data_IF_632399250178
#
_entry.id   IF_632399250178
#
_cell.length_a   1.000
_cell.length_b   1.000
_cell.length_c   1.000
_cell.angle_alpha   90.00
_cell.angle_beta   90.00
_cell.angle_gamma   90.00
#
_symmetry.space_group_name_H-M   'P 1'
#
loop_
_entity.id
_entity.type
_entity.pdbx_description
1 polymer ?
#
# COMPACT_ATOMS: atom_id res chain seq x y z
N UNK A 1 -5.64 29.58 3.74
CA UNK A 1 -6.55 28.14 3.63
C UNK A 1 -7.37 27.60 4.77
N UNK A 2 -8.39 26.96 4.52
CA UNK A 2 -9.18 26.70 6.13
C UNK A 2 -8.32 25.48 6.35
N UNK A 3 -7.52 25.39 7.60
CA UNK A 3 -6.74 24.89 8.10
C UNK A 3 -7.74 23.75 8.67
N UNK A 4 -7.77 22.46 8.95
CA UNK A 4 -8.30 21.52 9.73
C UNK A 4 -7.80 21.83 10.91
N UNK A 5 -7.86 21.26 12.54
CA UNK A 5 -7.29 21.65 12.99
C UNK A 5 -6.50 20.32 13.61
N UNK A 6 -5.04 20.43 14.25
CA UNK A 6 -4.27 19.54 14.77
C UNK A 6 -5.28 18.44 16.35
N UNK A 7 -5.34 17.37 15.95
CA UNK A 7 -6.04 16.42 16.90
C UNK A 7 -4.36 15.83 17.68
N UNK A 8 -5.05 15.27 19.07
CA UNK A 8 -4.56 14.47 19.57
C UNK A 8 -4.57 12.75 18.50
N UNK A 9 -3.36 12.13 18.57
CA UNK A 9 -2.40 10.90 17.91
C UNK A 9 -3.19 9.99 18.57
N UNK A 10 -4.31 9.29 17.80
CA UNK A 10 -4.54 7.79 18.03
C UNK A 10 -3.87 7.02 18.11
N UNK A 11 -3.81 6.07 19.12
CA UNK A 11 -2.91 4.73 18.56
C UNK A 11 -2.62 4.12 17.19
N UNK A 12 -1.81 3.54 16.78
CA UNK A 12 -2.10 3.02 15.19
C UNK A 12 -2.59 1.34 15.70
N UNK A 13 -2.54 0.39 14.37
CA UNK A 13 -2.91 -0.11 14.40
C UNK A 13 -1.87 -1.61 15.31
N UNK A 14 -0.24 -1.06 15.35
CA UNK A 14 -0.08 -1.88 16.03
C UNK A 14 0.23 -1.28 16.97
N UNK A 15 0.91 -0.12 17.52
CA UNK A 15 1.01 0.08 18.76
C UNK A 15 2.01 -0.54 19.86
N UNK A 16 3.34 -0.58 19.42
CA UNK A 16 4.19 -1.23 20.24
C UNK A 16 4.91 -0.32 21.23
N UNK A 17 4.90 -0.52 22.67
CA UNK A 17 5.59 0.27 23.39
C UNK A 17 6.80 0.56 23.44
N UNK A 18 6.38 2.44 23.58
CA UNK A 18 8.03 2.92 22.96
C UNK A 18 7.75 4.51 22.96
N UNK A 19 6.28 5.06 22.56
CA UNK A 19 6.25 6.27 22.56
C UNK A 19 6.01 6.90 24.15
N UNK A 20 6.47 8.09 23.95
CA UNK A 20 6.08 9.10 25.21
C UNK A 20 4.95 10.16 24.79
N UNK A 21 4.21 10.45 25.64
CA UNK A 21 3.64 11.97 25.60
C UNK A 21 4.25 13.17 24.86
N UNK A 22 5.65 13.46 25.00
CA UNK A 22 6.30 14.33 24.26
C UNK A 22 6.71 13.85 23.13
N UNK A 23 6.88 12.54 22.89
CA UNK A 23 6.98 11.73 21.44
C UNK A 23 6.16 11.73 20.76
N UNK A 24 4.64 11.67 21.27
CA UNK A 24 3.40 11.99 20.44
C UNK A 24 3.28 13.20 20.15
N UNK A 25 3.01 13.89 21.13
CA UNK A 25 2.80 15.18 20.78
C UNK A 25 3.92 15.98 19.70
N UNK A 26 5.16 15.63 20.03
CA UNK A 26 6.32 16.17 18.54
C UNK A 26 6.14 15.57 17.47
N UNK A 27 5.27 14.40 17.18
CA UNK A 27 4.86 13.75 16.10
C UNK A 27 3.48 14.52 15.32
N UNK A 28 2.39 14.61 16.64
CA UNK A 28 1.42 15.28 15.73
C UNK A 28 1.85 16.67 15.46
N UNK A 29 2.85 17.81 15.59
CA UNK A 29 3.13 19.05 15.24
C UNK A 29 4.12 18.70 14.13
N UNK A 30 4.57 17.89 14.05
CA UNK A 30 5.60 18.00 12.72
C UNK A 30 4.87 17.52 11.36
N UNK A 31 3.72 16.27 11.58
CA UNK A 31 2.67 15.88 10.68
C UNK A 31 2.27 16.87 10.30
N UNK A 32 1.25 18.39 11.09
CA UNK A 32 0.97 19.13 11.00
C UNK A 32 1.52 20.67 10.27
N UNK A 33 3.04 20.19 10.52
CA UNK A 33 4.12 20.65 9.75
C UNK A 33 4.30 20.65 8.26
N UNK A 34 3.89 19.53 8.03
CA UNK A 34 3.86 18.70 6.78
C UNK A 34 3.10 18.95 5.78
N UNK A 35 1.33 18.80 6.41
CA UNK A 35 0.47 19.00 5.85
C UNK A 35 0.12 20.75 5.78
N UNK A 36 0.94 21.73 6.42
CA UNK A 36 1.19 23.00 6.12
C UNK A 36 2.31 23.78 5.33
N UNK A 37 2.89 22.90 5.01
CA UNK A 37 4.52 23.34 4.76
C UNK A 37 4.83 22.75 3.04
N UNK A 38 4.58 21.52 2.91
CA UNK A 38 4.70 20.48 1.63
C UNK A 38 3.57 20.36 0.99
N UNK A 39 4.18 19.70 -0.55
CA UNK A 39 3.37 19.33 -1.63
C UNK A 39 3.07 17.81 -1.21
N UNK A 40 2.16 17.32 -1.48
CA UNK A 40 1.98 15.83 -1.53
C UNK A 40 2.87 14.95 -2.46
N UNK A 41 4.09 15.86 -3.45
CA UNK A 41 5.12 15.17 -4.28
C UNK A 41 6.14 15.90 -3.89
N UNK A 42 7.12 15.19 -3.70
CA UNK A 42 8.72 15.78 -3.55
C UNK A 42 9.45 16.09 -4.37
N UNK A 43 8.98 15.84 -5.75
CA UNK A 43 10.15 16.71 -7.21
C UNK A 43 9.45 16.15 -8.30
N UNK A 44 9.68 16.95 -9.33
CA UNK A 44 8.93 17.23 -10.84
C UNK A 44 8.69 15.80 -11.51
N UNK A 45 9.02 14.90 -11.07
CA UNK A 45 8.46 13.27 -11.68
C UNK A 45 7.18 12.91 -11.57
N UNK A 46 6.97 13.87 -10.37
CA UNK A 46 5.19 13.32 -9.14
C UNK A 46 5.71 12.37 -8.26
N UNK A 47 6.73 11.98 -7.77
CA UNK A 47 6.77 11.03 -6.62
C UNK A 47 6.30 11.38 -5.37
N UNK A 48 5.61 10.22 -4.74
CA UNK A 48 5.06 11.14 -3.48
C UNK A 48 5.92 11.50 -2.41
N UNK A 49 4.94 12.51 -1.60
CA UNK A 49 5.78 12.56 -0.38
C UNK A 49 5.51 11.35 0.48
N UNK A 50 6.75 11.12 1.23
CA UNK A 50 6.69 9.93 2.48
C UNK A 50 6.78 10.06 3.83
N UNK A 51 7.03 11.18 4.25
CA UNK A 51 7.44 12.00 5.49
C UNK A 51 6.00 12.07 6.69
N UNK A 52 4.79 11.81 6.08
CA UNK A 52 3.85 11.37 6.85
C UNK A 52 3.39 9.73 7.66
N UNK A 53 3.66 9.31 6.67
CA UNK A 53 3.49 7.28 6.82
C UNK A 53 5.09 7.05 6.96
N UNK A 54 6.12 7.52 7.37
CA UNK A 54 7.58 7.15 7.59
C UNK A 54 7.14 7.64 9.05
N UNK A 55 7.34 8.39 9.32
CA UNK A 55 7.15 8.95 10.89
C UNK A 55 6.27 8.44 11.82
N UNK A 56 4.58 8.01 11.18
CA UNK A 56 3.74 7.76 11.50
C UNK A 56 4.38 5.91 11.85
N UNK A 57 4.94 5.06 11.15
CA UNK A 57 5.73 3.85 10.86
C UNK A 57 6.52 3.70 11.82
N UNK A 58 7.66 4.57 12.29
CA UNK A 58 8.55 4.86 13.25
C UNK A 58 7.48 4.80 14.68
N UNK A 59 6.85 5.94 14.81
CA UNK A 59 6.11 5.73 16.32
C UNK A 59 5.71 4.67 16.56
N UNK A 60 4.85 4.24 15.47
CA UNK A 60 3.96 3.29 15.76
C UNK A 60 4.70 1.29 16.34
N UNK A 61 5.80 1.83 15.80
CA UNK A 61 6.93 0.70 16.10
C UNK A 61 7.63 1.08 17.03
N UNK A 62 7.59 2.00 17.93
CA UNK A 62 7.89 2.48 19.28
C UNK A 62 9.34 2.92 18.94
N UNK A 63 10.19 3.48 17.99
CA UNK A 63 11.01 4.31 17.60
C UNK A 63 11.26 5.32 18.60
N UNK A 64 12.76 5.95 19.01
CA UNK A 64 13.32 6.94 19.53
C UNK A 64 12.97 8.01 19.17
N UNK A 65 12.37 9.12 19.97
CA UNK A 65 11.88 10.46 19.39
C UNK A 65 12.73 11.43 18.66
N UNK A 66 14.22 10.93 19.51
CA UNK A 66 15.31 11.77 18.85
C UNK A 66 15.90 11.52 17.36
N UNK A 67 15.17 9.79 17.26
CA UNK A 67 15.13 9.47 15.87
C UNK A 67 14.26 9.67 15.17
N UNK A 68 13.05 9.66 15.43
CA UNK A 68 12.07 10.20 14.58
C UNK A 68 11.91 11.68 14.21
N UNK A 69 12.83 12.77 14.84
CA UNK A 69 13.41 13.72 14.47
C UNK A 69 14.27 13.94 13.42
N UNK A 70 15.29 13.20 13.91
CA UNK A 70 16.18 12.98 12.54
C UNK A 70 15.79 12.44 11.46
N UNK A 71 14.65 11.73 10.90
CA UNK A 71 14.12 11.22 10.33
C UNK A 71 12.94 12.16 9.51
N UNK A 72 12.47 13.35 10.16
CA UNK A 72 11.96 14.25 9.89
C UNK A 72 12.41 15.22 9.31
N UNK A 73 13.46 15.85 10.05
CA UNK A 73 14.65 16.73 9.38
C UNK A 73 15.27 16.40 8.39
N UNK A 74 15.78 15.02 7.88
CA UNK A 74 16.16 14.33 7.24
C UNK A 74 15.75 14.83 5.81
N UNK A 75 13.90 13.91 5.39
CA UNK A 75 12.91 13.89 5.15
C UNK A 75 12.67 15.14 4.58
N UNK A 76 12.47 16.10 5.63
CA UNK A 76 11.46 17.70 5.29
C UNK A 76 12.62 18.19 4.41
N UNK A 77 14.09 18.04 4.56
CA UNK A 77 14.86 18.98 3.41
C UNK A 77 14.88 18.70 2.24
N UNK A 78 14.12 17.47 1.78
CA UNK A 78 13.93 17.00 0.28
C UNK A 78 12.56 17.32 0.27
N UNK A 79 11.50 17.66 0.35
CA UNK A 79 10.06 17.73 0.28
C UNK A 79 10.44 19.08 -0.75
N UNK A 80 8.97 19.11 -1.44
CA UNK A 80 8.98 20.49 -2.36
C UNK A 80 8.00 21.34 -1.26
N UNK A 81 8.03 22.55 -1.41
CA UNK A 81 6.94 23.67 -0.79
C UNK A 81 5.63 23.31 -1.32
N UNK A 82 5.15 23.54 -0.30
CA UNK A 82 3.49 23.48 -1.06
C UNK A 82 2.63 24.36 -2.07
N UNK A 83 3.23 25.56 -2.12
CA UNK A 83 3.36 26.52 -3.05
C UNK A 83 4.65 26.31 -4.10
N UNK A 84 4.43 25.42 -5.59
CA UNK A 84 5.69 25.47 -6.52
C UNK A 84 5.49 27.19 -7.12
N UNK A 85 6.81 26.93 -7.62
CA UNK A 85 7.27 28.47 -7.90
C UNK A 85 6.62 28.88 -9.29
N UNK A 86 6.09 30.31 -9.50
CA UNK A 86 5.40 30.70 -10.98
C UNK A 86 3.52 30.54 -10.77
N UNK A 87 3.14 30.16 -9.21
CA UNK A 87 1.73 30.48 -9.24
C UNK A 87 1.26 31.18 -8.24
N UNK A 88 1.12 32.46 -8.56
CA UNK A 88 0.23 33.56 -7.42
C UNK A 88 -0.70 32.64 -6.57
N UNK A 89 -1.04 32.54 -4.94
CA UNK A 89 -1.65 31.75 -4.17
C UNK A 89 -3.42 33.12 -4.65
N UNK A 90 -3.66 33.75 -5.78
CA UNK A 90 -4.57 34.21 -6.14
C UNK A 90 -4.90 34.41 -7.44
N UNK A 91 -4.34 33.77 -8.57
CA UNK A 91 -4.12 33.48 -9.60
C UNK A 91 -5.40 32.46 -10.07
N UNK A 92 -5.32 31.43 -9.54
CA UNK A 92 -5.83 29.99 -9.79
C UNK A 92 -7.23 30.31 -8.64
N UNK A 93 -8.43 29.78 -9.91
CA UNK A 93 -9.72 29.90 -9.56
C UNK A 93 -9.92 29.29 -8.28
N UNK A 94 -10.54 29.73 -6.76
CA UNK A 94 -10.38 28.76 -5.93
C UNK A 94 -11.69 27.52 -6.14
N UNK A 95 -10.76 26.38 -5.92
CA UNK A 95 -11.77 25.06 -6.13
C UNK A 95 -12.96 24.78 -5.11
N UNK A 96 -14.27 24.52 -5.53
CA UNK A 96 -15.05 24.39 -4.66
C UNK A 96 -16.23 23.37 -5.23
N UNK A 97 -17.52 23.18 -4.70
CA UNK A 97 -18.30 22.00 -5.06
C UNK A 97 -18.90 21.88 -6.81
N UNK A 98 -18.61 23.13 -7.01
CA UNK A 98 -19.40 23.65 -8.89
C UNK A 98 -18.17 23.09 -10.27
N UNK A 99 -16.50 23.23 -8.96
CA UNK A 99 -15.49 22.97 -10.02
C UNK A 99 -14.73 22.51 -9.27
N UNK A 100 -14.52 21.65 -8.53
CA UNK A 100 -13.57 20.45 -8.02
C UNK A 100 -13.03 19.62 -9.48
N UNK A 101 -13.54 18.95 -10.72
CA UNK A 101 -13.41 18.27 -11.36
C UNK A 101 -12.04 18.71 -12.48
N UNK A 102 -12.42 20.55 -12.51
CA UNK A 102 -12.36 20.86 -13.58
C UNK A 102 -10.56 21.10 -14.21
N UNK A 103 -9.88 20.59 -12.65
CA UNK A 103 -8.21 20.42 -12.51
C UNK A 103 -7.74 18.91 -12.22
N UNK A 104 -8.20 18.60 -12.46
CA UNK A 104 -7.35 16.80 -12.24
C UNK A 104 -6.49 16.45 -12.93
N UNK A 105 -5.29 15.67 -12.60
CA UNK A 105 -4.51 15.29 -13.34
C UNK A 105 -2.93 15.75 -12.74
N UNK A 106 -2.22 15.36 -12.58
CA UNK A 106 -0.48 15.04 -12.82
C UNK A 106 -0.09 16.36 -13.55
N UNK A 107 -0.64 16.73 -14.43
CA UNK A 107 -0.57 18.57 -14.95
C UNK A 107 -0.48 20.02 -14.80
N UNK A 108 -1.79 19.37 -13.19
CA UNK A 108 -2.02 20.14 -12.48
C UNK A 108 -1.45 20.40 -11.53
N UNK A 109 -0.37 19.71 -11.02
CA UNK A 109 0.08 19.48 -9.53
C UNK A 109 0.17 21.22 -8.62
N UNK A 110 0.48 22.18 -9.32
CA UNK A 110 0.43 23.45 -9.09
C UNK A 110 -1.04 23.58 -7.83
N UNK A 111 -1.74 23.06 -8.10
CA UNK A 111 -3.32 22.93 -7.88
C UNK A 111 -3.33 22.40 -6.44
N UNK A 112 -2.24 21.64 -5.81
CA UNK A 112 -2.43 21.17 -4.52
C UNK A 112 -3.17 21.91 -3.54
N UNK A 113 -2.41 22.83 -3.43
CA UNK A 113 -2.70 23.58 -2.29
C UNK A 113 -4.27 24.13 -2.45
N UNK A 114 -4.97 24.36 -3.27
CA UNK A 114 -6.18 24.56 -3.47
C UNK A 114 -7.17 23.28 -3.39
N UNK A 115 -6.71 22.20 -4.08
CA UNK A 115 -7.97 20.16 -3.72
C UNK A 115 -6.96 20.39 -2.00
N UNK A 116 -6.50 20.74 -1.75
CA UNK A 116 -5.97 20.28 -0.03
C UNK A 116 -6.97 21.46 0.80
N UNK A 117 -6.84 22.95 0.58
CA UNK A 117 -8.10 23.90 1.18
C UNK A 117 -9.38 23.56 0.83
N UNK A 118 -9.75 22.78 -0.12
CA UNK A 118 -11.52 22.22 -0.18
C UNK A 118 -11.70 21.01 -0.02
N UNK A 119 -10.63 19.76 0.06
CA UNK A 119 -11.02 18.66 0.58
C UNK A 119 -11.01 18.91 2.35
N UNK A 120 -9.81 19.80 3.17
CA UNK A 120 -10.40 20.35 4.25
C UNK A 120 -11.45 21.12 4.87
N UNK A 121 -12.30 22.02 3.43
CA UNK A 121 -13.43 22.06 4.16
C UNK A 121 -14.52 21.12 3.77
N UNK A 122 -14.41 20.20 3.23
CA UNK A 122 -15.62 19.23 2.85
C UNK A 122 -15.21 17.83 3.44
N UNK A 123 -14.08 17.82 4.54
CA UNK A 123 -13.98 16.73 5.45
C UNK A 123 -14.16 17.27 7.11
N UNK A 124 -14.76 19.11 6.79
CA UNK A 124 -14.75 19.78 8.10
C UNK A 124 -16.32 19.40 7.68
N UNK A 125 -16.98 19.46 7.12
CA UNK A 125 -18.62 19.74 6.93
C UNK A 125 -19.38 18.60 6.67
N UNK A 126 -18.71 17.37 6.39
CA UNK A 126 -19.02 15.80 6.31
C UNK A 126 -18.53 14.70 6.81
N UNK A 127 -17.48 15.15 7.50
CA UNK A 127 -16.53 13.96 8.56
C UNK A 127 -15.66 13.04 7.05
N UNK A 128 -15.15 12.40 7.31
CA UNK A 128 -14.23 11.55 6.55
C UNK A 128 -14.98 10.56 5.77
N UNK A 129 -15.93 10.04 6.59
CA UNK A 129 -17.14 8.86 6.01
C UNK A 129 -17.44 9.77 4.65
N UNK A 130 -18.47 11.07 4.95
CA UNK A 130 -19.26 11.32 3.75
C UNK A 130 -18.16 11.89 2.90
N UNK A 131 -17.22 12.65 3.40
CA UNK A 131 -15.55 13.34 2.06
C UNK A 131 -15.66 11.57 1.11
N UNK A 132 -15.51 10.80 1.76
CA UNK A 132 -14.77 10.09 0.96
C UNK A 132 -16.33 8.90 -0.01
N UNK A 133 -17.20 8.56 0.73
CA UNK A 133 -18.82 8.54 -0.40
C UNK A 133 -18.76 9.29 -1.38
N UNK A 134 -18.97 10.94 -1.16
CA UNK A 134 -18.66 11.27 -2.07
C UNK A 134 -17.72 12.03 -3.03
N UNK A 135 -16.68 12.49 -2.54
CA UNK A 135 -15.81 12.56 -3.70
C UNK A 135 -14.81 11.27 -4.30
N UNK A 136 -14.82 9.97 -3.79
CA UNK A 136 -13.99 8.68 -4.74
C UNK A 136 -15.23 8.01 -4.89
N UNK A 137 -15.92 7.73 -4.39
CA UNK A 137 -17.23 6.75 -4.38
C UNK A 137 -18.32 7.09 -5.71
N UNK A 138 -19.21 8.32 -5.37
CA UNK A 138 -19.90 9.01 -6.04
C UNK A 138 -20.06 8.63 -7.47
N UNK A 139 -21.07 8.58 -7.98
CA UNK A 139 -21.49 8.49 -9.91
C UNK A 139 -20.76 9.75 -10.18
N UNK A 140 -20.89 10.90 -9.24
CA UNK A 140 -20.30 12.28 -10.23
C UNK A 140 -19.04 12.22 -9.69
N UNK A 141 -18.26 11.56 -8.77
CA UNK A 141 -17.09 11.48 -8.92
C UNK A 141 -16.38 10.48 -9.97
N UNK A 142 -16.97 9.81 -10.47
CA UNK A 142 -16.79 8.82 -11.23
C UNK A 142 -16.91 9.02 -12.37
N UNK A 143 -18.03 9.61 -13.20
CA UNK A 143 -18.35 10.27 -14.08
C UNK A 143 -18.13 11.06 -14.96
N UNK A 144 -18.23 10.95 -16.40
CA UNK A 144 -17.44 12.20 -17.08
C UNK A 144 -15.64 11.86 -17.54
N UNK A 145 -15.06 11.18 -17.19
CA UNK A 145 -13.34 10.83 -16.77
C UNK A 145 -13.32 11.42 -15.90
N UNK A 146 -13.94 11.92 -14.80
CA UNK A 146 -13.46 12.25 -13.59
C UNK A 146 -12.89 11.27 -12.72
N UNK A 147 -13.30 9.96 -12.51
CA UNK A 147 -12.72 8.98 -12.49
C UNK A 147 -12.10 8.24 -10.74
N UNK A 148 -12.49 9.32 -9.55
CA UNK A 148 -11.56 9.67 -8.38
C UNK A 148 -11.37 7.88 -7.93
N UNK A 149 -12.22 7.22 -7.85
CA UNK A 149 -11.86 5.68 -7.23
C UNK A 149 -10.57 4.95 -7.93
N UNK A 150 -10.63 5.43 -9.36
CA UNK A 150 -9.10 4.74 -10.33
C UNK A 150 -8.29 5.64 -10.03
N UNK A 151 -7.97 7.02 -9.39
CA UNK A 151 -7.08 8.02 -9.04
C UNK A 151 -6.79 7.81 -7.82
N UNK A 152 -7.63 7.45 -7.00
CA UNK A 152 -7.15 6.78 -5.26
C UNK A 152 -6.35 5.85 -5.23
N UNK A 153 -6.73 4.77 -6.08
CA UNK A 153 -6.12 3.30 -6.09
C UNK A 153 -4.60 3.87 -6.81
N UNK A 154 -4.17 4.47 -7.69
CA UNK A 154 -3.45 4.89 -8.51
C UNK A 154 -2.42 5.47 -7.80
N UNK A 155 -1.00 5.64 -8.68
CA UNK A 155 0.48 6.34 -8.49
C UNK A 155 0.70 5.21 -7.31
N UNK A 156 0.57 3.96 -7.58
CA UNK A 156 1.26 2.88 -6.69
C UNK A 156 0.20 2.83 -5.04
N UNK A 157 -0.79 3.55 -5.37
CA UNK A 157 -1.60 3.06 -3.69
C UNK A 157 -1.12 4.52 -2.89
N UNK A 158 -0.10 5.37 -3.69
CA UNK A 158 -0.54 6.71 -2.30
C UNK A 158 -1.56 7.14 -1.65
N UNK A 159 -2.43 7.92 -2.59
CA UNK A 159 -3.43 7.82 -2.27
C UNK A 159 -4.37 7.56 -0.86
N UNK A 160 -4.20 6.12 -1.03
CA UNK A 160 -5.25 5.13 -0.42
C UNK A 160 -4.43 4.99 1.05
N UNK A 161 -2.72 4.59 0.86
CA UNK A 161 -1.94 5.03 1.88
C UNK A 161 -2.04 6.15 2.54
N UNK A 162 -1.71 7.42 2.14
CA UNK A 162 -1.99 8.68 3.00
C UNK A 162 -3.57 8.53 3.58
N UNK A 163 -4.81 8.32 2.82
CA UNK A 163 -5.45 8.53 4.00
C UNK A 163 -5.76 7.46 4.95
N UNK A 164 -5.30 5.82 4.27
CA UNK A 164 -5.22 5.09 5.32
C UNK A 164 -4.57 5.47 7.09
N UNK A 165 -3.45 6.11 6.72
CA UNK A 165 -2.69 6.41 7.68
C UNK A 165 -3.54 7.73 8.41
N UNK A 166 -4.25 8.41 7.30
CA UNK A 166 -4.94 9.79 8.07
C UNK A 166 -6.31 9.34 8.70
N UNK A 167 -6.73 8.31 8.71
CA UNK A 167 -8.16 7.83 9.03
C UNK A 167 -7.35 6.90 10.25
N UNK A 168 -6.43 6.03 10.59
CA UNK A 168 -6.24 4.99 11.44
C UNK A 168 -5.23 5.62 12.56
N UNK A 169 -4.85 7.03 12.39
CA UNK A 169 -4.46 7.92 13.54
C UNK A 169 -5.26 9.26 13.57
N UNK A 170 -6.36 8.90 13.42
CA UNK A 170 -7.11 10.01 13.57
C UNK A 170 -6.90 11.80 13.50
N UNK A 171 -6.26 12.12 11.91
CA UNK A 171 -5.90 12.95 11.47
C UNK A 171 -6.44 13.36 10.24
N UNK A 172 -7.55 14.21 10.41
CA UNK A 172 -8.69 14.73 9.07
C UNK A 172 -8.07 15.57 8.16
N UNK A 173 -6.31 16.21 8.56
CA UNK A 173 -6.03 16.54 7.43
C UNK A 173 -5.00 15.90 6.76
N UNK A 174 -4.46 14.89 7.15
CA UNK A 174 -4.06 14.06 6.35
C UNK A 174 -4.83 13.29 5.32
N UNK A 175 -6.23 12.75 5.53
CA UNK A 175 -7.02 12.76 4.65
C UNK A 175 -7.21 13.79 3.91
N UNK A 176 -7.40 15.02 3.88
CA UNK A 176 -7.34 16.08 2.63
C UNK A 176 -6.22 15.69 2.17
N UNK A 177 -5.27 15.11 2.35
CA UNK A 177 -3.77 15.53 1.69
C UNK A 177 -3.93 14.34 0.56
N UNK A 178 -4.54 12.84 0.93
CA UNK A 178 -4.69 12.09 0.37
C UNK A 178 -5.74 11.88 -0.54
N UNK A 179 -6.87 12.46 -0.46
CA UNK A 179 -7.99 13.33 -1.07
C UNK A 179 -7.42 14.36 -2.42
N UNK A 180 -6.68 15.10 -1.96
CA UNK A 180 -5.66 16.16 -2.67
C UNK A 180 -4.79 15.38 -3.62
N UNK A 181 -4.30 14.26 -3.02
CA UNK A 181 -3.37 14.00 -3.87
C UNK A 181 -4.11 13.00 -4.87
N UNK A 182 -5.33 12.09 -5.30
CA UNK A 182 -5.85 11.49 -5.53
C UNK A 182 -6.22 12.33 -6.93
N UNK A 183 -6.85 13.75 -6.39
CA UNK A 183 -7.24 14.03 -7.67
C UNK A 183 -6.08 14.89 -8.63
N UNK A 184 -4.86 14.70 -8.15
CA UNK A 184 -3.61 15.00 -9.32
C UNK A 184 -2.86 13.98 -9.67
N UNK A 185 -3.51 12.51 -9.09
CA UNK A 185 -3.30 11.33 -9.68
C UNK A 185 -3.85 11.10 -10.61
N UNK A 186 -2.79 10.86 -11.65
CA UNK A 186 -3.21 9.86 -13.15
C UNK A 186 -4.18 8.61 -13.18
N UNK A 187 -5.20 8.41 -13.46
CA UNK A 187 -6.43 7.27 -13.22
C UNK A 187 -5.51 6.02 -13.75
N UNK A 188 -4.77 5.88 -13.47
CA UNK A 188 -4.05 4.22 -14.32
C UNK A 188 -5.09 2.83 -14.16
N UNK A 189 -5.48 3.28 -12.85
CA UNK A 189 -6.07 1.93 -12.56
C UNK A 189 -7.45 1.92 -13.31
N UNK A 190 -8.03 3.50 -14.25
CA UNK A 190 -9.23 3.25 -14.78
C UNK A 190 -9.16 2.12 -16.15
N UNK A 191 -8.09 1.60 -16.52
CA UNK A 191 -7.90 0.92 -17.64
C UNK A 191 -8.38 -0.80 -16.95
N UNK A 192 -8.82 -1.12 -15.58
CA UNK A 192 -8.86 -2.11 -14.91
C UNK A 192 -10.16 -2.30 -14.41
N UNK A 193 -11.05 -1.25 -15.18
CA UNK A 193 -12.45 -0.61 -14.34
C UNK A 193 -13.43 -1.07 -15.44
N UNK A 194 -14.89 -1.22 -14.82
CA UNK A 194 -15.45 -1.35 -15.88
C UNK A 194 -15.84 0.20 -17.11
N UNK A 195 -16.81 -0.12 -18.04
CA UNK A 195 -17.02 0.69 -18.49
C UNK A 195 -18.04 2.13 -18.18
N UNK A 196 -18.38 1.88 -16.62
CA UNK A 196 -19.19 2.86 -15.97
C UNK A 196 -18.19 3.65 -15.57
N UNK A 197 -16.63 3.51 -15.53
CA UNK A 197 -15.55 4.17 -14.90
C UNK A 197 -15.41 3.41 -13.05
N UNK A 198 -16.00 2.14 -12.92
CA UNK A 198 -16.12 1.66 -11.74
C UNK A 198 -16.15 0.43 -11.73
N UNK A 199 -15.69 -0.69 -10.88
CA UNK A 199 -15.81 -2.16 -11.08
C UNK A 199 -17.33 -2.61 -10.64
N UNK A 200 -18.08 -3.03 -11.93
CA UNK A 200 -19.32 -4.12 -11.69
C UNK A 200 -18.61 -5.02 -10.61
N UNK A 201 -20.02 -5.16 -10.05
CA UNK A 201 -19.86 -5.90 -8.27
C UNK A 201 -20.54 -7.13 -8.99
N UNK A 202 -20.58 -7.91 -8.93
CA UNK A 202 -20.97 -9.74 -8.87
C UNK A 202 -21.23 -10.46 -7.87
N UNK A 203 -22.54 -10.27 -7.91
CA UNK A 203 -23.00 -11.53 -5.81
C UNK A 203 -22.77 -13.48 -6.69
N UNK A 204 -22.65 -13.88 -6.26
CA UNK A 204 -22.31 -15.20 -6.30
C UNK A 204 -21.21 -16.07 -5.26
N UNK A 205 -21.03 -16.95 -5.36
CA UNK A 205 -20.11 -18.05 -4.92
C UNK A 205 -19.21 -17.16 -5.38
N UNK A 206 -18.08 -16.93 -4.39
CA UNK A 206 -16.75 -16.14 -4.61
C UNK A 206 -15.60 -17.10 -4.67
N UNK A 207 -14.75 -16.91 -5.71
CA UNK A 207 -13.39 -17.17 -5.99
C UNK A 207 -12.47 -16.90 -5.30
N UNK A 208 -11.71 -17.47 -3.72
CA UNK A 208 -10.59 -16.93 -3.57
C UNK A 208 -9.49 -15.95 -4.29
N UNK A 209 -9.05 -15.20 -3.88
CA UNK A 209 -7.31 -14.41 -4.81
C UNK A 209 -6.57 -15.13 -5.28
N UNK A 210 -6.54 -15.83 -4.42
CA UNK A 210 -4.96 -17.29 -4.64
C UNK A 210 -5.71 -18.09 -5.72
N UNK A 211 -7.28 -18.51 -6.21
CA UNK A 211 -7.63 -19.12 -6.96
C UNK A 211 -7.56 -18.63 -8.43
N UNK A 212 -7.59 -17.20 -7.85
CA UNK A 212 -7.80 -16.54 -9.17
C UNK A 212 -6.35 -15.82 -9.90
N UNK A 213 -5.20 -15.93 -9.12
CA UNK A 213 -3.83 -15.89 -9.07
C UNK A 213 -3.38 -16.80 -9.74
N UNK A 214 -3.76 -17.86 -9.37
CA UNK A 214 -3.88 -19.73 -10.42
C UNK A 214 -4.20 -19.08 -11.82
N UNK A 215 -5.69 -19.24 -12.11
CA UNK A 215 -5.97 -18.81 -13.28
C UNK A 215 -5.37 -17.42 -13.92
N UNK A 216 -4.69 -16.42 -13.52
CA UNK A 216 -3.47 -15.85 -14.45
C UNK A 216 -2.63 -16.28 -14.46
N UNK A 217 -2.21 -17.48 -13.69
CA UNK A 217 -1.23 -17.44 -14.30
C UNK A 217 -1.06 -18.55 -15.35
N UNK A 218 -1.99 -19.70 -15.44
CA UNK A 218 -2.55 -20.48 -16.23
C UNK A 218 -3.13 -19.91 -17.54
N UNK A 219 -3.61 -18.49 -17.80
CA UNK A 219 -4.29 -17.68 -18.53
C UNK A 219 -3.11 -17.58 -19.68
N UNK A 220 -3.17 -17.91 -21.04
CA UNK A 220 -2.18 -17.83 -22.49
C UNK A 220 -1.82 -16.32 -22.51
N UNK A 221 -2.87 -15.68 -22.23
CA UNK A 221 -3.05 -14.22 -22.53
C UNK A 221 -2.22 -13.20 -21.39
N UNK A 222 -1.47 -14.20 -20.69
CA UNK A 222 -0.44 -13.26 -19.82
C UNK A 222 1.38 -14.35 -19.93
N UNK A 223 0.89 -14.92 -21.62
CA UNK A 223 2.41 -15.59 -21.58
C UNK A 223 3.67 -14.30 -21.49
N UNK A 224 4.96 -14.68 -20.65
CA UNK A 224 6.03 -14.10 -20.03
C UNK A 224 6.04 -13.03 -20.57
N UNK A 225 7.11 -12.29 -20.76
CA UNK A 225 7.24 -10.50 -21.60
C UNK A 225 8.68 -9.73 -21.40
N UNK A 226 9.21 -10.04 -22.22
CA UNK A 226 10.70 -8.90 -22.33
C UNK A 226 10.20 -7.79 -21.36
N UNK A 227 11.11 -7.21 -21.10
CA UNK A 227 11.61 -5.91 -20.72
C UNK A 227 10.32 -5.26 -19.90
N UNK A 228 10.61 -5.72 -18.60
CA UNK A 228 9.69 -5.44 -17.45
C UNK A 228 10.12 -3.85 -16.82
N UNK A 229 11.45 -4.04 -17.03
CA UNK A 229 12.28 -2.59 -16.87
C UNK A 229 11.85 -1.38 -17.11
N UNK A 230 10.91 -1.35 -18.65
CA UNK A 230 10.95 -0.12 -19.86
C UNK A 230 9.27 -0.06 -19.05
N UNK A 231 8.59 -0.92 -18.71
CA UNK A 231 6.93 -0.96 -18.15
C UNK A 231 6.95 -0.12 -16.74
N UNK A 232 8.41 0.01 -15.97
CA UNK A 232 7.95 0.62 -14.98
C UNK A 232 8.30 1.88 -14.43
N UNK A 233 8.09 2.79 -15.56
CA UNK A 233 7.69 4.22 -15.86
C UNK A 233 6.66 4.54 -15.63
N UNK A 234 5.85 5.80 -15.72
CA UNK A 234 4.49 6.38 -15.60
C UNK A 234 4.12 6.14 -16.97
N UNK A 235 4.96 6.37 -18.34
CA UNK A 235 4.63 6.70 -19.77
C UNK A 235 4.89 4.81 -20.18
N UNK A 236 5.86 4.54 -19.67
CA UNK A 236 5.64 2.82 -19.80
C UNK A 236 4.78 1.94 -19.41
N UNK A 237 4.15 2.61 -18.45
CA UNK A 237 2.53 1.84 -17.71
C UNK A 237 1.25 2.24 -18.97
N UNK A 238 1.29 3.62 -19.13
CA UNK A 238 0.37 4.00 -19.84
C UNK A 238 0.63 3.84 -21.17
N UNK A 239 1.37 3.55 -21.42
CA UNK A 239 1.92 2.77 -23.27
C UNK A 239 1.28 1.22 -23.19
N UNK A 240 1.84 0.61 -22.34
CA UNK A 240 1.85 -0.79 -22.67
C UNK A 240 0.10 -1.32 -22.03
N UNK A 241 -0.71 -0.32 -21.08
CA UNK A 241 -1.85 -0.62 -20.96
C UNK A 241 -2.70 -0.53 -22.24
N UNK A 242 -2.62 1.04 -23.02
CA UNK A 242 -3.32 1.02 -24.49
C UNK A 242 -2.93 0.03 -25.75
N UNK A 243 -1.90 -0.65 -25.69
CA UNK A 243 -1.20 -1.55 -26.75
C UNK A 243 -1.55 -3.22 -26.57
N UNK A 244 -2.32 -3.10 -24.97
CA UNK A 244 -3.08 -4.69 -24.50
C UNK A 244 -4.15 -4.53 -23.77
N UNK A 245 -5.20 -4.14 -24.98
CA UNK A 245 -6.64 -4.43 -24.18
C UNK A 245 -6.97 -5.79 -24.24
N UNK A 246 -6.90 -6.77 -24.77
CA UNK A 246 -6.98 -7.79 -24.57
C UNK A 246 -6.35 -8.57 -23.39
N UNK A 247 -5.01 -7.97 -22.94
CA UNK A 247 -4.61 -8.48 -21.97
C UNK A 247 -5.71 -7.79 -20.15
N UNK A 248 -5.70 -6.33 -20.75
CA UNK A 248 -6.49 -5.49 -19.24
C UNK A 248 -8.09 -6.80 -19.58
N UNK A 249 -9.00 -6.99 -20.59
CA UNK A 249 -9.96 -7.99 -20.52
C UNK A 249 -9.88 -8.73 -19.90
N UNK A 250 -8.94 -9.85 -19.96
CA UNK A 250 -8.66 -10.71 -19.40
C UNK A 250 -8.52 -10.65 -17.99
N UNK A 251 -7.96 -9.79 -17.38
CA UNK A 251 -7.68 -9.04 -16.02
C UNK A 251 -8.90 -8.78 -15.14
N UNK A 252 -9.69 -8.08 -16.16
CA UNK A 252 -11.49 -7.59 -15.78
C UNK A 252 -12.15 -8.89 -15.31
N UNK A 253 -12.26 -10.14 -16.28
CA UNK A 253 -12.94 -11.29 -16.88
C UNK A 253 -12.47 -12.26 -15.55
N UNK A 254 -11.23 -12.52 -15.55
CA UNK A 254 -10.70 -13.05 -14.05
C UNK A 254 -10.70 -12.80 -12.61
N UNK A 255 -10.53 -11.54 -12.23
CA UNK A 255 -10.99 -10.95 -11.25
C UNK A 255 -12.66 -10.30 -11.21
N UNK A 256 -13.57 -10.45 -11.77
CA UNK A 256 -15.01 -10.82 -11.65
C UNK A 256 -15.77 -11.52 -10.88
N UNK A 257 -14.88 -12.91 -10.96
CA UNK A 257 -15.22 -14.17 -10.20
C UNK A 257 -14.84 -13.91 -8.63
N UNK A 258 -14.23 -13.09 -8.00
CA UNK A 258 -13.79 -12.00 -6.90
C UNK A 258 -15.68 -11.62 -6.40
N UNK A 259 -16.84 -12.63 -6.73
CA UNK A 259 -17.92 -11.85 -6.27
C UNK A 259 -18.15 -11.24 -4.76
N UNK A 260 -19.05 -10.90 -4.49
CA UNK A 260 -19.86 -9.53 -3.20
C UNK A 260 -21.18 -10.24 -2.74
N UNK A 261 -21.43 -10.88 -1.73
CA UNK A 261 -22.37 -10.85 -1.05
C UNK A 261 -22.86 -9.32 -0.52
N UNK A 262 -23.27 -8.21 -0.66
CA UNK A 262 -23.38 -7.19 -0.40
C UNK A 262 -23.46 -6.86 0.97
N UNK A 263 -25.27 -7.48 1.50
CA UNK A 263 -26.26 -7.24 1.98
C UNK A 263 -25.30 -7.83 3.44
N UNK A 264 -24.63 -9.07 3.44
CA UNK A 264 -24.14 -10.18 4.53
C UNK A 264 -22.71 -10.49 4.40
N UNK A 265 -22.03 -9.46 3.64
CA UNK A 265 -20.42 -9.37 2.79
C UNK A 265 -19.56 -10.13 4.43
N UNK A 266 -18.90 -10.55 4.51
CA UNK A 266 -17.34 -10.57 5.50
C UNK A 266 -16.20 -9.37 4.73
N UNK A 267 -16.26 -7.99 4.64
CA UNK A 267 -15.65 -7.13 4.11
C UNK A 267 -14.10 -7.45 5.49
N UNK A 268 -14.23 -8.02 5.89
CA UNK A 268 -12.52 -8.59 7.42
C UNK A 268 -12.09 -9.39 6.27
N UNK A 269 -12.29 -10.52 5.83
CA UNK A 269 -11.96 -11.70 4.98
C UNK A 269 -11.55 -11.46 3.83
N UNK A 270 -12.51 -10.71 3.12
CA UNK A 270 -12.07 -9.82 1.36
C UNK A 270 -10.39 -9.25 2.18
N UNK A 271 -10.39 -8.50 3.17
CA UNK A 271 -9.18 -7.13 3.30
C UNK A 271 -8.18 -8.15 4.02
N UNK A 272 -8.48 -9.28 4.77
CA UNK A 272 -7.97 -10.51 4.83
C UNK A 272 -6.71 -10.88 3.89
N UNK A 273 -7.71 -11.79 2.63
CA UNK A 273 -7.45 -12.58 1.50
C UNK A 273 -6.18 -11.16 0.59
N UNK A 274 -6.36 -10.15 0.75
CA UNK A 274 -5.54 -9.03 0.03
C UNK A 274 -4.40 -8.57 1.40
N UNK A 275 -4.35 -9.06 2.33
CA UNK A 275 -3.11 -9.06 2.96
C UNK A 275 -2.32 -10.28 2.72
N UNK A 276 -2.68 -11.48 2.85
CA UNK A 276 -2.10 -12.74 2.04
C UNK A 276 -1.20 -12.95 1.09
N UNK A 277 -2.28 -12.78 -0.17
CA UNK A 277 -1.99 -12.44 -1.56
C UNK A 277 -0.95 -11.36 -1.47
N UNK A 278 -0.63 -10.12 -0.93
CA UNK A 278 0.56 -8.91 -1.05
C UNK A 278 1.73 -9.76 -0.18
N UNK A 279 1.13 -10.55 0.92
CA UNK A 279 2.74 -11.25 1.96
C UNK A 279 3.47 -12.26 0.92
N UNK A 280 2.39 -13.14 -0.06
CA UNK A 280 2.82 -13.59 -1.05
C UNK A 280 3.72 -12.84 -2.00
N UNK A 281 3.13 -11.93 -2.64
CA UNK A 281 3.83 -11.77 -3.76
C UNK A 281 5.19 -10.95 -3.66
N UNK A 282 5.14 -10.18 -2.35
CA UNK A 282 6.50 -10.00 -1.93
C UNK A 282 7.62 -11.00 -1.72
N UNK A 283 7.18 -11.89 -1.14
CA UNK A 283 8.04 -13.01 -0.08
C UNK A 283 8.35 -14.21 -1.22
N UNK A 284 7.74 -14.44 -1.66
CA UNK A 284 7.14 -16.34 -2.52
C UNK A 284 7.22 -15.70 -3.88
N UNK A 285 7.81 -15.00 -4.65
CA UNK A 285 8.35 -14.85 -5.89
C UNK A 285 9.41 -15.06 -6.24
N UNK A 286 10.68 -15.46 -5.50
CA UNK A 286 11.51 -15.79 -5.54
C UNK A 286 12.40 -16.99 -6.38
N UNK A 287 13.50 -17.47 -6.70
CA UNK A 287 13.83 -18.70 -6.85
C UNK A 287 14.36 -19.24 -6.46
N UNK A 288 14.80 -20.89 -5.94
CA UNK A 288 15.59 -21.65 -5.11
C UNK A 288 16.69 -21.66 -5.56
N UNK A 289 17.83 -21.15 -4.61
CA UNK A 289 19.25 -20.55 -5.07
C UNK A 289 19.63 -19.92 -5.55
N UNK A 290 18.60 -18.68 -5.52
CA UNK A 290 19.16 -16.93 -5.98
C UNK A 290 18.71 -16.46 -4.58
N UNK A 291 19.79 -15.33 -4.65
CA UNK A 291 18.81 -14.00 -3.67
C UNK A 291 17.89 -13.86 -3.93
N UNK A 292 16.65 -13.72 -2.65
CA UNK A 292 15.26 -13.25 -2.30
C UNK A 292 14.90 -11.91 -3.81
N UNK A 293 14.22 -11.49 -4.35
CA UNK A 293 13.59 -10.58 -4.94
C UNK A 293 12.48 -9.34 -4.65
N UNK A 294 13.42 -8.90 -4.03
CA UNK A 294 11.88 -7.63 -3.10
C UNK A 294 12.28 -6.35 -3.89
N UNK A 295 11.00 -7.12 -4.99
CA UNK A 295 10.42 -5.59 -5.29
C UNK A 295 9.46 -4.51 -5.55
N UNK A 296 9.99 -3.38 -5.47
CA UNK A 296 9.52 -2.11 -5.26
C UNK A 296 8.17 -1.87 -5.24
N UNK A 297 7.51 -2.39 -6.43
CA UNK A 297 6.06 -2.29 -7.12
C UNK A 297 5.02 -3.21 -5.93
N UNK A 298 5.87 -4.20 -5.75
CA UNK A 298 4.76 -5.13 -5.42
C UNK A 298 4.75 -4.88 -3.66
N UNK A 299 5.95 -3.98 -3.66
CA UNK A 299 5.74 -3.99 -1.85
C UNK A 299 4.59 -3.12 -1.83
N UNK A 300 4.13 -2.11 -2.58
CA UNK A 300 3.58 -1.16 -2.33
C UNK A 300 2.19 -1.86 -2.01
N UNK A 301 1.92 -2.64 -2.69
CA UNK A 301 0.21 -3.43 -2.15
C UNK A 301 0.63 -4.44 -0.45
N UNK A 302 1.61 -4.76 -0.44
CA UNK A 302 1.70 -4.95 0.85
C UNK A 302 1.20 -3.58 2.04
N UNK A 303 2.04 -2.47 1.51
CA UNK A 303 2.14 -1.50 2.43
C UNK A 303 0.53 -0.95 2.18
N UNK A 304 -0.12 -0.86 1.41
CA UNK A 304 -1.50 -0.08 0.87
C UNK A 304 -2.99 -1.17 1.47
N UNK A 305 -2.62 -2.91 1.53
CA UNK A 305 -3.35 -3.62 1.85
C UNK A 305 -4.18 -3.03 3.07
N UNK A 306 -2.58 -2.67 4.54
CA UNK A 306 -3.20 -2.52 5.67
C UNK A 306 -4.57 -1.68 5.70
N UNK A 307 -3.73 -0.12 4.62
CA UNK A 307 -4.93 0.69 4.47
C UNK A 307 -6.35 0.60 4.32
N UNK A 308 -6.36 -1.05 3.60
CA UNK A 308 -7.57 -1.40 3.44
C UNK A 308 -8.82 -1.51 4.18
N UNK A 309 -8.24 -2.12 5.48
CA UNK A 309 -8.85 -2.24 6.46
C UNK A 309 -9.57 -1.23 7.32
N UNK A 310 -8.79 -0.69 7.40
CA UNK A 310 -9.13 0.92 8.46
C UNK A 310 -9.56 1.73 7.04
N UNK A 311 -9.96 1.80 6.04
CA UNK A 311 -10.55 2.65 4.82
C UNK A 311 -11.93 1.99 4.70
N UNK A 312 -11.62 0.81 4.83
CA UNK A 312 -13.09 -0.41 4.51
C UNK A 312 -14.01 -0.13 5.96
N UNK A 313 -13.29 0.03 7.14
CA UNK A 313 -13.75 0.21 8.27
C UNK A 313 -14.90 1.71 8.24
N UNK A 314 -14.37 2.63 7.41
CA UNK A 314 -14.67 3.74 7.63
C UNK A 314 -15.49 4.49 6.31
N UNK A 315 -16.31 3.54 5.84
CA UNK A 315 -17.31 3.69 4.68
C UNK A 315 -17.95 3.17 5.32
N UNK A 316 -19.62 3.16 4.56
CA UNK A 316 -20.45 3.15 5.21
C UNK A 316 -21.31 1.62 4.24
N UNK A 317 -21.37 2.53 3.09
CA UNK A 317 -21.69 1.86 1.90
C UNK A 317 -21.05 0.36 1.70
N UNK A 318 -21.68 -0.77 1.70
CA UNK A 318 -21.18 -2.26 1.29
C UNK A 318 -20.52 -2.15 -0.63
N UNK A 319 -21.08 -1.56 -0.93
CA UNK A 319 -20.80 -1.48 -2.74
C UNK A 319 -19.93 -0.72 -2.53
N UNK A 320 -19.41 0.27 -1.97
CA UNK A 320 -18.58 1.26 -1.87
C UNK A 320 -17.15 0.43 -1.33
N UNK A 321 -17.27 -0.09 -0.56
CA UNK A 321 -16.49 -1.23 0.16
C UNK A 321 -15.82 -2.22 -0.83
N UNK A 322 -16.88 -2.73 -1.36
CA UNK A 322 -16.91 -3.42 -2.79
C UNK A 322 -16.00 -3.01 -3.90
N UNK A 323 -16.35 -2.13 -4.43
CA UNK A 323 -15.58 -1.37 -5.15
C UNK A 323 -14.32 -1.46 -4.82
N UNK A 324 -14.02 -0.31 -3.83
CA UNK A 324 -12.64 -0.19 -3.35
C UNK A 324 -11.56 -1.74 -3.11
N UNK A 325 -11.94 -2.98 -2.60
CA UNK A 325 -11.39 -3.83 -2.91
C UNK A 325 -11.28 -4.45 -4.38
N UNK A 326 -12.64 -4.36 -5.27
CA UNK A 326 -12.39 -4.92 -6.54
C UNK A 326 -11.27 -4.49 -7.37
N UNK A 327 -11.25 -2.87 -6.83
CA UNK A 327 -10.36 -2.21 -7.70
C UNK A 327 -9.20 -2.41 -7.02
N UNK A 328 -8.69 -2.68 -6.03
CA UNK A 328 -7.27 -3.01 -5.67
C UNK A 328 -6.96 -4.21 -6.23
N UNK A 329 -7.86 -5.59 -6.30
CA UNK A 329 -7.54 -6.65 -6.75
C UNK A 329 -6.78 -6.52 -8.35
N UNK A 330 -8.17 -5.82 -8.71
CA UNK A 330 -7.44 -5.66 -10.28
C UNK A 330 -6.07 -4.76 -10.79
N UNK A 331 -6.42 -3.84 -9.42
CA UNK A 331 -4.58 -3.24 -9.81
C UNK A 331 -3.57 -3.96 -9.43
N UNK A 332 -3.67 -4.86 -8.32
CA UNK A 332 -2.66 -6.00 -8.02
C UNK A 332 -2.40 -6.93 -9.37
N UNK A 333 -3.20 -7.33 -9.99
CA UNK A 333 -3.37 -7.83 -10.53
C UNK A 333 -2.56 -7.45 -12.02
N UNK A 334 -2.79 -6.52 -12.51
CA UNK A 334 -2.17 -5.46 -13.34
C UNK A 334 -0.79 -5.51 -12.82
N UNK A 335 0.12 -5.23 -11.83
CA UNK A 335 0.88 -5.04 -11.21
C UNK A 335 1.98 -6.06 -11.61
N UNK A 336 1.36 -7.14 -11.08
CA UNK A 336 2.02 -9.06 -11.79
C UNK A 336 2.14 -8.92 -12.44
N UNK A 337 1.69 -8.37 -13.64
CA UNK A 337 1.86 -8.89 -15.25
C UNK A 337 2.87 -7.62 -16.11
N UNK A 338 2.83 -6.16 -15.28
CA UNK A 338 3.73 -5.32 -15.54
C UNK A 338 5.19 -5.85 -14.81
N UNK A 339 5.31 -6.15 -13.68
CA UNK A 339 6.44 -6.55 -13.42
C UNK A 339 7.06 -8.14 -14.07
N UNK A 340 6.15 -9.12 -15.01
CA UNK A 340 7.25 -9.81 -15.67
C UNK A 340 5.77 -10.95 -15.16
N UNK A 341 4.96 -11.08 -14.63
CA UNK A 341 4.36 -12.27 -13.90
C UNK A 341 5.24 -13.09 -12.95
N UNK A 342 6.12 -12.91 -11.75
CA UNK A 342 6.35 -13.24 -11.03
C UNK A 342 5.22 -14.36 -10.43
N UNK A 343 5.77 -15.93 -10.82
CA UNK A 343 4.88 -16.82 -10.12
C UNK A 343 5.26 -17.08 -8.70
N UNK A 344 4.24 -17.01 -7.35
CA UNK A 344 4.37 -17.41 -6.68
C UNK A 344 5.37 -18.74 -5.96
N UNK A 345 6.21 -19.07 -4.92
CA UNK A 345 6.30 -20.44 -4.18
C UNK A 345 6.58 -20.78 -2.86
N UNK A 346 5.05 -21.09 -2.78
CA UNK A 346 4.85 -21.06 -1.36
C UNK A 346 5.88 -22.33 -0.35
N UNK A 347 6.25 -23.14 -1.09
CA UNK A 347 7.75 -23.96 -0.30
C UNK A 347 8.56 -23.60 -0.45
N UNK A 348 8.95 -22.32 -0.90
CA UNK A 348 10.04 -21.57 -1.09
C UNK A 348 10.02 -20.61 0.18
N UNK A 349 9.33 -19.98 0.10
CA UNK A 349 8.77 -18.96 1.33
C UNK A 349 8.72 -19.76 2.55
N UNK A 350 8.24 -21.04 2.64
CA UNK A 350 8.36 -21.92 3.56
C UNK A 350 9.49 -22.57 3.82
N UNK A 351 10.43 -22.36 3.20
CA UNK A 351 11.79 -23.20 3.45
C UNK A 351 12.42 -21.79 4.27
N UNK A 352 12.04 -20.71 3.93
CA UNK A 352 13.08 -19.21 4.68
C UNK A 352 13.19 -19.87 6.88
N UNK A 353 13.94 -18.74 7.03
CA UNK A 353 13.94 -19.66 8.34
C UNK A 353 12.32 -19.12 9.56
N UNK A 354 12.17 -19.75 10.19
CA UNK A 354 11.35 -19.16 11.09
C UNK A 354 11.69 -17.99 12.07
N UNK A 355 13.12 -18.28 12.53
CA UNK A 355 13.47 -17.57 13.37
C UNK A 355 14.65 -16.57 12.51
N UNK A 356 13.98 -15.41 11.50
CA UNK A 356 15.53 -14.87 11.05
C UNK A 356 16.42 -14.34 11.73
N UNK A 357 17.98 -15.09 11.85
CA UNK A 357 19.03 -13.53 12.81
C UNK A 357 19.54 -13.19 12.05
N UNK A 358 19.94 -11.90 12.64
CA UNK A 358 21.24 -10.91 12.01
C UNK A 358 22.45 -11.85 11.97
N UNK A 359 23.54 -11.07 11.10
CA UNK A 359 24.66 -11.64 10.68
C UNK A 359 25.42 -11.99 12.19
N UNK A 360 26.13 -12.39 12.45
CA UNK A 360 26.71 -13.09 13.32
C UNK A 360 27.85 -11.87 13.69
N UNK A 361 27.63 -10.73 14.76
CA UNK A 361 29.18 -10.27 15.24
C UNK A 361 29.52 -10.94 16.19
N UNK A 362 31.63 -10.51 15.85
CA UNK A 362 32.51 -11.68 16.26
C UNK A 362 32.30 -12.30 18.13
N UNK A 363 31.73 -11.42 18.58
CA UNK A 363 31.79 -11.24 19.93
C UNK A 363 30.10 -11.81 20.65
N UNK A 364 29.18 -12.79 19.67
CA UNK A 364 28.18 -13.34 20.05
C UNK A 364 28.41 -14.57 21.01
N UNK A 365 27.97 -14.28 21.99
CA UNK A 365 27.75 -15.53 22.97
C UNK A 365 27.63 -16.86 22.57
N UNK A 366 28.41 -18.07 22.14
CA UNK A 366 28.25 -19.25 21.96
C UNK A 366 26.89 -19.83 23.32
N UNK A 367 25.73 -19.91 22.89
CA UNK A 367 24.40 -20.58 24.27
C UNK A 367 23.54 -20.69 23.75
N UNK A 368 23.43 -21.77 23.88
CA UNK A 368 21.79 -22.15 23.79
C UNK A 368 20.74 -21.61 24.35
N UNK A 369 20.77 -20.46 24.58
CA UNK A 369 19.87 -19.49 25.56
C UNK A 369 18.66 -19.38 24.27
N UNK A 370 17.43 -19.83 25.15
CA UNK A 370 15.81 -19.62 24.57
C UNK A 370 16.18 -18.55 23.64
N UNK A 371 16.04 -18.66 22.20
CA UNK A 371 15.87 -17.15 21.75
C UNK A 371 14.09 -16.65 21.49
N UNK A 372 14.81 -15.57 22.33
CA UNK A 372 12.93 -14.47 22.53
C UNK A 372 12.44 -14.52 21.19
N UNK A 373 11.31 -13.71 21.25
CA UNK A 373 10.20 -13.47 19.73
C UNK A 373 11.52 -13.27 18.58
N UNK A 374 11.37 -14.09 17.49
CA UNK A 374 12.36 -13.34 16.22
C UNK A 374 11.89 -11.92 15.64
N UNK A 375 10.46 -11.44 16.02
CA UNK A 375 10.47 -10.19 15.92
C UNK A 375 11.19 -9.14 16.77
N UNK A 376 11.19 -8.90 17.69
CA UNK A 376 12.65 -7.72 18.68
C UNK A 376 13.24 -7.74 17.29
N UNK A 377 14.74 -8.74 17.16
CA UNK A 377 15.75 -8.04 16.04
C UNK A 377 14.64 -7.47 14.95
N UNK A 378 14.01 -7.94 14.44
CA UNK A 378 13.55 -7.42 12.76
C UNK A 378 12.58 -5.87 13.29
N UNK A 379 12.20 -5.91 14.24
CA UNK A 379 11.62 -4.48 14.92
C UNK A 379 12.61 -3.37 15.12
N UNK A 380 13.79 -3.69 16.01
CA UNK A 380 14.54 -2.83 16.66
C UNK A 380 15.62 -2.47 15.13
N UNK A 381 15.70 -3.57 14.27
CA UNK A 381 16.06 -2.91 12.83
C UNK A 381 15.10 -2.18 11.60
N UNK A 382 13.98 -2.50 11.98
CA UNK A 382 13.19 -1.70 11.17
C UNK A 382 13.09 0.12 11.87
N UNK A 383 12.85 0.11 13.45
CA UNK A 383 13.08 1.57 13.92
C UNK A 383 14.29 2.45 13.76
N UNK A 384 15.42 1.57 12.71
CA UNK A 384 16.30 1.95 12.36
C UNK A 384 16.96 2.58 10.92
N UNK A 385 16.33 1.86 10.31
CA UNK A 385 16.41 2.41 8.96
C UNK A 385 15.69 3.55 8.21
N UNK A 386 16.64 4.13 7.41
CA UNK A 386 16.29 5.45 6.78
C UNK A 386 15.02 5.36 5.23
N UNK A 387 14.85 4.17 5.23
CA UNK A 387 14.43 3.59 3.99
C UNK A 387 12.78 3.84 4.71
N UNK A 388 11.77 4.63 4.30
CA UNK A 388 10.46 4.76 4.49
C UNK A 388 9.46 3.24 3.99
N UNK A 389 10.02 3.15 3.14
CA UNK A 389 9.36 1.34 3.01
C UNK A 389 9.34 0.39 3.59
N UNK A 390 10.98 0.47 3.79
CA UNK A 390 11.05 -0.39 4.96
C UNK A 390 9.98 -0.94 5.86
N UNK A 391 10.15 0.39 6.88
CA UNK A 391 9.61 0.34 7.70
C UNK A 391 8.04 0.02 7.99
N UNK A 392 7.22 0.72 6.85
CA UNK A 392 6.00 -0.02 6.51
C UNK A 392 5.65 -1.20 6.26
N UNK A 393 6.59 -1.65 5.43
CA UNK A 393 6.51 -3.12 5.32
C UNK A 393 6.68 -3.98 6.50
N UNK A 394 7.73 -3.86 7.54
CA UNK A 394 7.79 -4.68 8.55
C UNK A 394 6.51 -4.16 9.86
N UNK A 395 5.92 -3.20 9.92
CA UNK A 395 4.40 -2.62 10.10
C UNK A 395 4.02 -3.21 9.84
N UNK A 396 3.58 -3.74 8.49
CA UNK A 396 2.29 -4.20 8.12
C UNK A 396 3.08 -6.07 8.23
N UNK A 397 3.92 -6.34 7.73
CA UNK A 397 3.88 -7.94 8.51
C UNK A 397 3.79 -8.21 9.97
N UNK A 398 4.17 -7.03 11.02
CA UNK A 398 4.07 -7.29 12.41
C UNK A 398 2.61 -7.33 12.35
N UNK A 399 1.74 -6.65 12.07
CA UNK A 399 0.56 -6.56 12.27
C UNK A 399 -0.46 -7.57 12.29
N UNK A 400 0.03 -8.20 10.65
CA UNK A 400 -0.42 -9.43 10.00
C UNK A 400 0.15 -10.84 10.82
N UNK A 401 0.80 -10.42 11.47
CA UNK A 401 1.50 -11.46 12.59
C UNK A 401 0.56 -11.50 13.76
N UNK A 402 0.16 -10.36 14.17
CA UNK A 402 -0.71 -9.98 15.36
C UNK A 402 -1.80 -10.65 15.19
N UNK A 403 -2.59 -10.25 13.78
CA UNK A 403 -3.91 -10.95 13.65
C UNK A 403 -3.87 -12.56 13.14
N UNK A 404 -3.21 -12.96 12.72
CA UNK A 404 -3.11 -13.66 11.93
C UNK A 404 -1.44 -15.30 12.38
N UNK A 405 -1.04 -14.38 13.10
CA UNK A 405 -0.13 -15.25 13.28
C UNK A 405 -0.44 -16.88 13.99
N UNK A 406 -1.39 -16.83 14.32
CA UNK A 406 -2.09 -18.30 14.77
C UNK A 406 -2.46 -19.08 13.71
N UNK A 407 -2.61 -18.96 12.51
CA UNK A 407 -3.16 -19.94 11.52
C UNK A 407 -2.61 -20.93 11.20
N UNK A 408 -3.05 -21.78 11.47
CA UNK A 408 -2.32 -22.94 11.34
C UNK A 408 -2.51 -23.60 10.12
N UNK A 409 -1.31 -24.32 9.38
CA UNK A 409 -0.86 -25.12 8.06
C UNK A 409 -2.27 -25.30 7.47
N UNK A 410 -2.28 -24.81 6.35
CA UNK A 410 -3.80 -24.74 5.29
C UNK A 410 -4.89 -24.33 5.73
N UNK A 411 -4.60 -23.31 7.13
CA UNK A 411 -5.73 -22.43 7.50
C UNK A 411 -5.55 -21.03 6.27
N UNK A 412 -4.78 -20.44 5.56
CA UNK A 412 -4.78 -19.42 5.05
C UNK A 412 -5.85 -19.53 4.22
N UNK A 413 -6.93 -18.36 3.94
CA UNK A 413 -8.09 -17.84 3.25
C UNK A 413 -7.47 -18.24 1.37
N UNK A 414 -8.33 -19.31 0.87
CA UNK A 414 -7.39 -19.10 -0.38
C UNK A 414 -6.26 -20.19 -0.82
N UNK A 415 -5.69 -20.86 0.45
CA UNK A 415 -4.58 -22.04 0.14
C UNK A 415 -5.21 -23.53 -0.51
N UNK A 416 -6.26 -23.59 -0.01
CA UNK A 416 -7.46 -24.68 -0.77
C UNK A 416 -8.21 -24.47 -1.62
N UNK A 417 -8.66 -24.76 -2.79
CA UNK A 417 -9.56 -24.45 -3.51
C UNK A 417 -11.23 -24.98 -3.49
N UNK A 418 -12.11 -24.27 -4.02
CA UNK A 418 -13.77 -24.93 -3.62
C UNK A 418 -13.69 -26.84 -2.94
N UNK A 419 -12.74 -27.78 -3.68
CA UNK A 419 -12.35 -29.15 -3.76
C UNK A 419 -11.26 -29.52 -3.07
N UNK A 420 -10.95 -28.30 -2.26
CA UNK A 420 -10.28 -29.00 -1.03
C UNK A 420 -8.42 -29.32 -1.58
N UNK A 421 -8.29 -28.84 -2.84
CA UNK A 421 -6.80 -29.17 -3.66
C UNK A 421 -6.24 -28.01 -3.58
N UNK A 422 -4.81 -27.96 -3.32
CA UNK A 422 -3.71 -27.02 -3.10
C UNK A 422 -3.99 -25.92 -4.35
N UNK A 423 -4.11 -24.75 -4.57
CA UNK A 423 -4.51 -23.71 -5.36
C UNK A 423 -3.28 -23.40 -5.69
N UNK A 424 -2.11 -23.40 -5.12
CA UNK A 424 -0.56 -23.38 -6.38
C UNK A 424 -0.02 -24.78 -5.23
N UNK A 425 0.83 -24.81 -5.44
CA UNK A 425 1.90 -25.86 -4.98
C UNK A 425 2.31 -26.23 -3.59
N UNK A 426 2.18 -26.41 -2.58
CA UNK A 426 2.66 -26.23 -1.40
C UNK A 426 1.91 -24.83 -0.48
N UNK A 427 0.89 -24.69 -1.22
CA UNK A 427 -0.28 -23.74 -0.47
C UNK A 427 -0.89 -24.28 0.99
N UNK A 428 -1.07 -25.91 1.07
CA UNK A 428 -1.13 -26.82 2.30
C UNK A 428 -0.60 -26.11 3.83
N UNK A 429 1.46 -26.35 3.24
CA UNK A 429 1.95 -25.81 3.87
C UNK A 429 1.91 -24.30 4.53
N UNK A 430 1.12 -23.20 4.07
CA UNK A 430 0.93 -21.97 4.60
C UNK A 430 0.88 -21.64 5.74
N UNK A 431 1.07 -20.60 6.82
CA UNK A 431 0.79 -21.05 8.41
C UNK A 431 0.53 -19.45 8.93
N UNK A 432 0.41 -19.44 9.69
CA UNK A 432 1.28 -17.69 10.80
C UNK A 432 2.42 -17.54 10.87
N UNK A 433 3.34 -18.61 10.61
CA UNK A 433 4.79 -18.14 10.18
C UNK A 433 5.70 -17.45 9.01
N UNK A 434 4.47 -17.42 8.16
CA UNK A 434 4.92 -16.74 6.67
C UNK A 434 5.55 -15.36 7.10
N UNK A 435 4.32 -14.41 7.65
CA UNK A 435 4.44 -13.01 8.01
C UNK A 435 6.38 -12.67 8.71
N UNK A 436 6.53 -13.58 9.24
CA UNK A 436 8.22 -13.77 10.05
C UNK A 436 9.08 -13.99 8.89
N UNK A 437 8.72 -15.48 8.22
CA UNK A 437 9.40 -15.78 6.95
C UNK A 437 10.10 -14.45 6.23
N UNK A 438 9.19 -13.71 5.61
CA UNK A 438 8.56 -12.83 4.71
C UNK A 438 9.68 -11.24 5.24
N UNK A 439 9.28 -10.93 6.44
CA UNK A 439 10.04 -9.86 7.32
C UNK A 439 11.24 -10.18 7.41
N UNK A 440 11.80 -11.90 7.59
CA UNK A 440 13.32 -12.10 8.10
C UNK A 440 13.99 -11.94 6.60
N UNK A 441 13.36 -12.45 5.57
CA UNK A 441 13.65 -12.54 4.10
C UNK A 441 14.23 -10.97 3.88
N UNK A 442 12.83 -10.03 3.49
CA UNK A 442 13.12 -8.96 3.14
C UNK A 442 14.47 -8.09 3.85
N UNK A 443 14.76 -8.46 5.19
CA UNK A 443 15.77 -7.55 6.14
C UNK A 443 16.79 -7.83 5.67
N UNK A 444 17.11 -9.16 5.39
CA UNK A 444 18.53 -9.60 4.74
C UNK A 444 18.68 -8.88 3.38
N UNK A 445 17.35 -8.78 2.54
CA UNK A 445 18.06 -8.16 1.20
C UNK A 445 17.75 -6.74 1.48
N UNK A 446 17.16 -5.75 2.10
CA UNK A 446 17.73 -4.41 2.30
C UNK A 446 18.25 -4.00 3.50
N UNK A 447 18.76 -5.06 4.42
CA UNK A 447 20.32 -4.65 5.12
C UNK A 447 19.69 -4.55 6.63
N UNK A 448 20.66 -5.54 7.56
CA UNK A 448 20.79 -5.37 9.24
C UNK A 448 21.49 -4.21 9.99
N UNK A 449 20.79 -3.04 9.73
CA UNK A 449 21.37 -1.49 9.68
C UNK A 449 21.78 -1.48 10.81
N UNK A 450 21.33 -2.05 12.33
CA UNK A 450 21.22 -2.65 13.57
C UNK A 450 22.76 -2.74 13.89
N UNK A 451 23.42 -4.15 12.80
CA UNK A 451 24.30 -4.88 13.09
C UNK A 451 25.45 -4.63 12.21
N UNK A 452 24.99 -3.45 11.69
CA UNK A 452 26.67 -2.98 10.83
C UNK A 452 26.58 -3.09 9.22
N UNK A 453 25.75 -3.42 8.73
CA UNK A 453 25.24 -3.82 7.19
C UNK A 453 24.90 -2.93 6.56
N UNK A 454 25.24 -2.13 5.81
CA UNK A 454 24.68 -0.77 4.77
C UNK A 454 23.13 -0.98 4.38
N UNK A 455 22.48 -0.56 4.06
CA UNK A 455 20.64 -0.27 3.43
C UNK A 455 21.44 -0.23 2.23
N UNK A 456 20.42 -1.30 1.80
CA UNK A 456 20.22 -1.58 0.19
C UNK A 456 18.90 -1.43 -0.40
N UNK A 457 18.77 -1.08 -1.47
CA UNK A 457 17.50 -0.65 -1.96
C UNK A 457 16.71 -1.89 -2.86
N UNK A 458 15.17 -1.21 -3.07
CA UNK A 458 14.36 -1.92 -3.70
C UNK A 458 14.71 -2.75 -5.07
N UNK A 459 14.57 -3.75 -5.09
CA UNK A 459 14.61 -3.92 -6.82
C UNK A 459 13.58 -3.43 -7.83
N UNK A 460 13.78 -2.90 -9.26
CA UNK A 460 13.25 -2.26 -9.94
C UNK A 460 13.08 -2.44 -11.10
N UNK A 461 13.86 -3.88 -11.29
CA UNK A 461 13.73 -4.97 -12.63
C UNK A 461 12.72 -5.59 -12.87
N UNK A 462 12.31 -6.30 -11.94
CA UNK A 462 11.36 -6.67 -12.26
C UNK A 462 11.52 -8.63 -12.49
N UNK A 463 11.00 -9.40 -13.54
CA UNK A 463 11.10 -10.50 -13.84
C UNK A 463 11.06 -10.99 -15.47
N UNK A 464 12.44 -11.21 -15.33
CA UNK A 464 12.55 -11.19 -17.08
C UNK A 464 13.32 -13.05 -16.98
N UNK A 465 12.65 -13.45 -17.84
CA UNK A 465 12.75 -14.90 -18.00
C UNK A 465 14.38 -15.40 -18.67
N UNK A 466 14.73 -16.00 -18.33
CA UNK A 466 16.51 -16.11 -19.03
C UNK A 466 16.19 -17.47 -19.95
#
# INVERSE_FOLDING_TARGET
>A
MNALPMKPLQPGLVSIPGATPESTAFVAEVLYEDFMAHHCFYNERNRANHLSHHILSLHDLGAPAEWIRTMYEKEAATQRPLHLNGTPANEAKKIDETNWTSKLGKENANIYPQYLSFFSTEIAKHGVSGALEHYVFSSDANANGTLMLARFIAGVLHPLIETGFGIEFGQDFMVAQGLAQAALTAPLAASVMDSSGVPEIHAGRSTTLLSLLDELYDSPEFSPMPNATERSTTEGLEKWVAFNPDRIAAIRNIYAKWTFQLETEDFGKKVEECMWQATLLLGATGKVGREPQMDFYLMHFLTGSLSLGVIVDAIRSPLHKAQLLQTYARFAALFIILRGRPQIDPSLVMSYPVRPTPPRTPNSMSGTVGHGSPWLALLNNATMHTEPHVVKSIRALFYYAQKYGGTPAGGVIGALDGAGKETHQGTASLDGTLFVRVAGTMTNAVGWVTHGENERFWDFSGWEED
#
